data_IF_330445254881
#
_entry.id   IF_330445254881
#
_cell.length_a   1.000
_cell.length_b   1.000
_cell.length_c   1.000
_cell.angle_alpha   90.00
_cell.angle_beta   90.00
_cell.angle_gamma   90.00
#
_symmetry.space_group_name_H-M   'P 1'
#
loop_
_entity.id
_entity.type
_entity.pdbx_description
1 polymer ?
#
# COMPACT_ATOMS: atom_id res chain seq x y z
N UNK A 1 -13.78 -28.94 -10.30
CA UNK A 1 -13.12 -27.66 -11.12
C UNK A 1 -12.91 -26.16 -10.11
N UNK A 2 -14.17 -26.46 -9.89
CA UNK A 2 -14.55 -24.81 -8.73
C UNK A 2 -13.51 -24.81 -7.72
N UNK A 3 -13.07 -26.05 -7.18
CA UNK A 3 -12.36 -25.86 -6.10
C UNK A 3 -10.83 -25.31 -6.29
N UNK A 4 -10.00 -26.18 -7.44
CA UNK A 4 -9.85 -25.10 -8.12
C UNK A 4 -8.58 -23.82 -8.70
N UNK A 5 -9.90 -23.72 -9.20
CA UNK A 5 -10.05 -22.04 -9.38
C UNK A 5 -10.51 -21.38 -7.90
N UNK A 6 -10.86 -21.59 -6.99
CA UNK A 6 -10.92 -20.68 -5.64
C UNK A 6 -9.33 -20.99 -4.80
N UNK A 7 -8.70 -22.22 -4.84
CA UNK A 7 -7.58 -22.27 -4.50
C UNK A 7 -6.22 -21.11 -4.82
N UNK A 8 -6.23 -21.52 -6.88
CA UNK A 8 -5.34 -20.41 -7.42
C UNK A 8 -5.86 -18.82 -7.27
N UNK A 9 -7.40 -18.76 -7.09
CA UNK A 9 -7.79 -17.24 -6.50
C UNK A 9 -7.00 -16.87 -5.31
N UNK A 10 -7.23 -17.72 -4.35
CA UNK A 10 -6.44 -17.48 -2.64
C UNK A 10 -5.48 -17.41 -2.96
N UNK A 11 -4.29 -18.19 -3.65
CA UNK A 11 -2.83 -17.98 -3.83
C UNK A 11 -2.52 -16.87 -4.05
N UNK A 12 -3.37 -16.37 -5.30
CA UNK A 12 -2.66 -15.01 -5.91
C UNK A 12 -3.30 -13.49 -4.63
N UNK A 13 -4.55 -14.21 -3.79
CA UNK A 13 -4.87 -12.77 -2.66
C UNK A 13 -3.96 -12.54 -1.67
N UNK A 14 -2.80 -14.06 -1.50
CA UNK A 14 -2.11 -14.22 -1.05
C UNK A 14 -0.41 -13.36 -1.52
N UNK A 15 -0.68 -12.78 -2.40
CA UNK A 15 0.84 -12.12 -2.83
C UNK A 15 1.30 -11.04 -2.02
N UNK A 16 1.93 -11.10 -1.75
CA UNK A 16 2.95 -9.70 -0.94
C UNK A 16 3.18 -8.66 -2.16
N UNK A 17 2.37 -8.15 -3.16
CA UNK A 17 2.80 -7.32 -3.84
C UNK A 17 3.85 -5.78 -3.50
N UNK A 18 3.68 -5.65 -2.06
CA UNK A 18 4.86 -4.52 -1.74
C UNK A 18 6.49 -5.26 -2.01
N UNK A 19 6.32 -6.66 -1.83
CA UNK A 19 7.72 -7.35 -1.52
C UNK A 19 8.06 -7.69 -3.29
N UNK A 20 6.69 -7.85 -4.05
CA UNK A 20 7.26 -7.98 -5.53
C UNK A 20 7.57 -6.48 -6.26
N UNK A 21 6.73 -5.47 -5.98
CA UNK A 21 7.71 -4.79 -6.81
C UNK A 21 9.52 -3.84 -5.80
N UNK A 22 9.54 -4.56 -4.43
CA UNK A 22 10.63 -4.28 -4.09
C UNK A 22 11.73 -4.91 -4.72
N UNK A 23 11.78 -6.41 -5.04
CA UNK A 23 12.77 -7.44 -5.34
C UNK A 23 12.97 -6.90 -7.16
N UNK A 24 12.53 -6.00 -7.54
CA UNK A 24 12.40 -4.63 -8.80
C UNK A 24 12.99 -6.11 -9.87
N UNK A 25 12.39 -6.64 -10.48
CA UNK A 25 12.71 -7.16 -11.85
C UNK A 25 11.56 -7.94 -12.70
N UNK A 26 10.20 -7.49 -12.18
CA UNK A 26 9.32 -8.18 -12.76
C UNK A 26 8.70 -7.29 -13.87
N UNK A 27 9.09 -7.74 -15.08
CA UNK A 27 8.62 -7.20 -16.48
C UNK A 27 7.05 -7.48 -16.81
N UNK A 28 6.36 -6.75 -18.11
CA UNK A 28 5.20 -7.11 -18.51
C UNK A 28 5.34 -8.88 -18.72
N UNK A 29 5.88 -9.53 -19.15
CA UNK A 29 6.15 -11.24 -19.98
C UNK A 29 5.99 -12.08 -18.73
N UNK A 30 6.97 -11.60 -17.48
CA UNK A 30 6.54 -12.63 -16.41
C UNK A 30 5.42 -12.32 -15.15
N UNK A 31 4.56 -10.91 -15.84
CA UNK A 31 3.67 -10.76 -14.84
C UNK A 31 3.09 -11.75 -15.49
N UNK A 32 2.57 -11.11 -17.04
CA UNK A 32 2.23 -12.20 -17.60
C UNK A 32 1.83 -13.45 -17.31
N UNK A 33 2.73 -14.26 -17.55
CA UNK A 33 2.97 -15.98 -16.89
C UNK A 33 2.63 -15.94 -15.62
N UNK A 34 2.71 -15.18 -14.43
CA UNK A 34 2.15 -15.41 -13.26
C UNK A 34 1.09 -15.57 -13.06
N UNK A 35 0.65 -14.72 -13.84
CA UNK A 35 -1.41 -14.14 -14.17
C UNK A 35 -1.88 -15.54 -14.87
N UNK A 36 -1.32 -16.23 -15.73
CA UNK A 36 -1.58 -17.32 -16.46
C UNK A 36 -0.98 -18.54 -15.54
N UNK A 37 -0.08 -18.84 -14.50
CA UNK A 37 -0.23 -19.60 -13.72
C UNK A 37 -1.12 -19.70 -12.75
N UNK A 38 -2.09 -18.28 -12.70
CA UNK A 38 -3.32 -18.67 -11.48
C UNK A 38 -4.33 -19.10 -12.20
N UNK A 39 -4.57 -18.58 -13.50
CA UNK A 39 -5.60 -18.71 -14.36
C UNK A 39 -6.22 -17.73 -14.50
N UNK A 40 -5.55 -16.51 -13.88
CA UNK A 40 -6.38 -15.21 -13.70
C UNK A 40 -6.18 -14.21 -15.36
N UNK A 41 -5.50 -14.21 -15.91
CA UNK A 41 -5.35 -13.50 -17.52
C UNK A 41 -6.35 -13.16 -17.97
N UNK A 42 -7.30 -14.12 -18.19
CA UNK A 42 -8.83 -13.48 -18.51
C UNK A 42 -9.32 -12.36 -17.71
N UNK A 43 -9.04 -11.93 -16.43
CA UNK A 43 -9.52 -11.28 -15.96
C UNK A 43 -9.14 -10.14 -15.67
N UNK A 44 -8.01 -10.02 -16.65
CA UNK A 44 -7.03 -8.44 -16.62
C UNK A 44 -7.18 -8.53 -17.93
N UNK A 45 -7.45 -6.70 -17.95
CA UNK A 45 -7.70 -5.91 -19.07
C UNK A 45 -6.11 -4.98 -19.24
N UNK A 46 -5.68 -4.74 -20.63
CA UNK A 46 -4.82 -4.16 -21.11
C UNK A 46 -4.85 -2.67 -21.14
N UNK A 47 -4.40 -1.62 -20.53
CA UNK A 47 -5.05 -0.28 -20.73
C UNK A 47 -3.45 0.70 -20.45
N UNK A 48 -3.15 1.29 -21.89
CA UNK A 48 -2.11 2.41 -22.22
C UNK A 48 -2.64 4.02 -21.34
N UNK A 49 -1.95 4.18 -21.20
CA UNK A 49 -1.64 5.64 -20.73
C UNK A 49 -0.52 6.73 -21.18
N UNK A 50 -0.85 8.36 -21.28
CA UNK A 50 0.36 8.88 -21.79
C UNK A 50 1.28 8.83 -22.83
N UNK A 51 0.26 8.37 -23.83
CA UNK A 51 1.19 7.74 -25.10
C UNK A 51 1.66 6.54 -25.17
N UNK A 52 1.51 5.53 -24.29
CA UNK A 52 2.51 4.16 -24.15
C UNK A 52 3.49 4.36 -22.77
N UNK A 53 3.72 5.49 -22.13
CA UNK A 53 4.41 5.57 -20.99
C UNK A 53 4.03 4.43 -20.09
N UNK A 54 2.55 4.40 -19.55
CA UNK A 54 2.47 3.82 -18.89
C UNK A 54 1.55 2.31 -19.20
N UNK A 55 1.59 1.10 -19.03
CA UNK A 55 0.47 0.25 -19.27
C UNK A 55 0.37 -0.49 -17.87
N UNK A 56 -1.69 -0.27 -17.48
CA UNK A 56 -1.76 -0.86 -16.05
C UNK A 56 -2.88 -2.78 -17.32
N UNK A 57 -2.07 -3.40 -16.36
CA UNK A 57 -2.66 -5.04 -16.20
C UNK A 57 -3.85 -5.06 -14.95
N UNK A 58 -4.98 -4.50 -15.42
CA UNK A 58 -6.26 -3.93 -14.43
C UNK A 58 -6.79 -4.95 -14.51
N UNK A 59 -7.32 -5.61 -12.75
CA UNK A 59 -9.31 -6.72 -12.99
C UNK A 59 -9.90 -5.74 -11.83
N UNK A 60 -10.83 -5.23 -12.82
CA UNK A 60 -12.17 -4.59 -12.15
C UNK A 60 -12.63 -5.72 -10.72
N UNK A 61 -12.72 -6.39 -11.26
CA UNK A 61 -13.54 -8.06 -10.43
C UNK A 61 -12.59 -8.02 -9.00
N UNK A 62 -11.42 -8.07 -9.16
CA UNK A 62 -10.23 -8.08 -7.76
C UNK A 62 -9.90 -7.40 -7.37
N UNK A 63 -10.66 -6.10 -8.13
CA UNK A 63 -10.14 -4.71 -7.24
C UNK A 63 -8.68 -4.13 -7.10
N UNK A 64 -8.42 -4.28 -8.54
CA UNK A 64 -6.32 -4.12 -8.34
C UNK A 64 -5.92 -4.02 -10.19
N UNK A 65 -5.11 -2.69 -9.66
CA UNK A 65 -4.02 -2.33 -11.28
C UNK A 65 -3.15 -2.57 -11.18
N UNK A 66 -2.11 -3.03 -11.82
CA UNK A 66 -0.79 -3.25 -11.68
C UNK A 66 -0.17 -2.42 -13.06
N UNK A 67 0.50 -1.10 -12.76
CA UNK A 67 0.81 -0.58 -13.57
C UNK A 67 2.54 -0.74 -14.00
N UNK A 68 2.63 -0.71 -14.82
CA UNK A 68 4.17 -0.52 -15.55
C UNK A 68 4.09 0.22 -16.15
N UNK A 69 5.94 0.89 -15.78
CA UNK A 69 6.39 1.56 -16.31
C UNK A 69 7.92 1.38 -17.12
N UNK A 70 8.28 1.46 -18.73
CA UNK A 70 9.15 0.99 -19.42
C UNK A 70 8.86 -0.58 -19.31
N UNK A 71 7.69 -1.33 -19.34
CA UNK A 71 7.65 -2.12 -19.04
C UNK A 71 7.88 -3.18 -18.02
N UNK A 72 8.05 -2.36 -16.75
CA UNK A 72 8.32 -2.99 -15.62
C UNK A 72 7.46 -2.62 -14.69
N UNK A 73 6.89 -3.72 -13.31
CA UNK A 73 6.19 -3.64 -12.14
C UNK A 73 6.65 -2.11 -11.16
N UNK A 74 5.95 -0.96 -11.44
CA UNK A 74 6.52 0.23 -10.89
C UNK A 74 5.53 0.15 -9.43
N UNK A 75 4.28 0.36 -9.51
CA UNK A 75 3.30 0.18 -8.70
C UNK A 75 2.00 -0.56 -8.29
N UNK A 76 1.44 -0.44 -7.97
CA UNK A 76 -0.37 -1.69 -7.78
C UNK A 76 -0.99 -0.95 -6.60
N UNK A 77 -2.33 -0.49 -7.51
CA UNK A 77 -2.93 0.17 -7.11
C UNK A 77 -4.09 -0.74 -6.52
N UNK A 78 -4.54 -0.67 -5.50
CA UNK A 78 -5.47 -2.03 -4.60
C UNK A 78 -6.67 -0.94 -4.51
N UNK A 79 -7.91 -1.40 -4.82
CA UNK A 79 -9.28 -0.58 -4.49
C UNK A 79 -10.32 -1.30 -3.72
N UNK A 80 -10.37 0.22 -2.50
CA UNK A 80 -11.35 0.23 -1.42
C UNK A 80 -12.64 -0.64 -2.21
N UNK A 81 -13.91 -0.76 -1.55
CA UNK A 81 -15.32 -0.80 -2.06
C UNK A 81 -16.40 0.83 -2.51
N UNK A 82 -15.29 1.49 -2.54
CA UNK A 82 -16.16 2.78 -2.78
C UNK A 82 -15.63 3.12 -4.13
N UNK A 83 -15.31 2.86 -4.82
CA UNK A 83 -15.23 2.95 -6.65
C UNK A 83 -15.99 2.34 -7.25
N UNK A 84 -16.63 3.41 -8.23
CA UNK A 84 -17.69 3.08 -8.62
C UNK A 84 -17.24 1.88 -10.14
N UNK A 85 -15.75 1.68 -10.28
CA UNK A 85 -15.36 0.83 -11.52
C UNK A 85 -15.00 -0.88 -10.99
N UNK A 86 -14.45 -0.51 -9.84
CA UNK A 86 -13.47 -1.39 -9.05
C UNK A 86 -14.14 -2.51 -8.03
N UNK A 87 -14.26 -3.67 -7.47
CA UNK A 87 -14.95 -4.00 -5.94
C UNK A 87 -13.65 -3.54 -5.49
N UNK A 88 -14.31 -4.04 -4.21
CA UNK A 88 -13.02 -3.96 -3.28
C UNK A 88 -12.11 -5.16 -3.16
N UNK A 89 -10.72 -5.58 -2.97
CA UNK A 89 -9.99 -5.87 -3.07
C UNK A 89 -9.96 -6.99 -1.65
N UNK A 90 -10.12 -8.11 -1.87
CA UNK A 90 -9.91 -8.75 -0.84
C UNK A 90 -8.51 -9.58 -0.46
N UNK A 91 -7.65 -9.70 -0.96
CA UNK A 91 -6.24 -9.57 -0.90
C UNK A 91 -5.51 -9.55 0.37
N UNK A 92 -4.31 -9.95 0.60
CA UNK A 92 -2.91 -9.39 1.40
C UNK A 92 -2.85 -7.74 1.01
N UNK A 93 -2.79 -7.14 2.35
CA UNK A 93 -2.28 -5.41 2.43
C UNK A 93 -1.27 -5.34 3.44
N UNK A 94 -0.11 -4.99 3.44
CA UNK A 94 0.83 -4.94 4.09
C UNK A 94 0.53 -4.07 5.33
N UNK A 95 1.36 -4.06 6.65
CA UNK A 95 1.20 -2.78 7.53
C UNK A 95 -0.21 -2.90 8.11
N UNK A 96 -0.94 -4.13 8.45
CA UNK A 96 -2.05 -4.44 8.82
C UNK A 96 -3.24 -3.36 8.70
N UNK A 97 -3.26 -2.55 7.56
CA UNK A 97 -4.15 -1.67 7.04
C UNK A 97 -5.32 -2.38 6.28
N UNK A 98 -6.34 -2.19 6.04
CA UNK A 98 -7.82 -2.34 5.68
C UNK A 98 -8.68 -1.35 5.10
N UNK A 99 -9.53 -1.25 4.26
CA UNK A 99 -10.13 -0.13 3.88
C UNK A 99 -11.66 0.56 4.86
N UNK A 100 -11.44 -0.10 6.86
CA UNK A 100 -12.29 0.46 7.16
C UNK A 100 -11.43 1.89 8.37
N UNK A 101 -10.43 1.63 7.64
CA UNK A 101 -9.00 2.78 8.35
C UNK A 101 -9.35 4.00 7.81
N UNK A 102 -9.69 5.22 8.50
CA UNK A 102 -9.99 6.63 8.40
C UNK A 102 -8.87 7.00 8.38
N UNK A 103 -8.38 8.19 7.36
CA UNK A 103 -7.13 9.30 7.43
C UNK A 103 -6.74 9.62 8.86
N UNK A 104 -7.75 9.99 9.75
CA UNK A 104 -7.01 9.86 11.27
C UNK A 104 -6.19 8.74 11.79
N UNK A 105 -7.12 7.52 11.63
CA UNK A 105 -6.30 6.16 11.86
C UNK A 105 -4.85 5.88 11.22
N UNK A 106 -5.19 5.98 9.96
CA UNK A 106 -3.91 5.57 9.33
C UNK A 106 -2.62 6.49 10.18
N UNK A 107 -2.70 7.99 10.37
CA UNK A 107 -1.40 8.92 10.20
C UNK A 107 -1.44 8.20 12.50
N UNK A 108 -2.87 7.95 12.59
CA UNK A 108 -2.55 7.51 14.48
C UNK A 108 -1.51 6.13 14.50
N UNK A 109 -1.63 5.39 13.28
CA UNK A 109 -1.06 3.84 13.61
C UNK A 109 0.59 3.76 12.94
N UNK A 110 0.20 5.02 11.80
CA UNK A 110 1.94 5.11 10.91
C UNK A 110 3.04 6.09 11.39
N UNK A 111 2.13 6.87 12.33
CA UNK A 111 2.36 8.16 12.63
C UNK A 111 2.29 9.47 11.41
N UNK A 112 3.22 10.38 11.22
CA UNK A 112 2.88 11.62 10.01
C UNK A 112 3.47 10.84 8.71
N UNK A 113 2.76 11.35 7.94
CA UNK A 113 3.21 11.04 6.42
C UNK A 113 4.19 11.63 5.88
N UNK A 114 5.24 11.07 4.89
CA UNK A 114 5.94 11.63 4.37
C UNK A 114 5.85 13.39 3.27
N UNK A 115 4.81 12.75 2.85
CA UNK A 115 4.14 13.65 1.39
C UNK A 115 2.37 13.84 1.69
N UNK A 116 1.92 14.83 1.71
CA UNK A 116 0.73 14.89 1.55
C UNK A 116 0.32 15.80 0.29
N UNK A 117 -0.99 15.22 -0.54
CA UNK A 117 -1.12 15.60 -1.99
C UNK A 117 -2.98 15.38 -2.06
N UNK A 118 -3.53 16.67 -3.37
CA UNK A 118 -4.66 16.98 -3.38
C UNK A 118 -4.97 17.90 -2.27
N UNK A 119 -6.57 17.78 -2.14
CA UNK A 119 -7.33 18.93 -1.69
C UNK A 119 -7.81 19.83 -2.68
N UNK A 120 -9.37 20.26 -2.18
CA UNK A 120 -10.46 21.29 -2.78
C UNK A 120 -10.74 20.75 -4.32
N UNK A 121 -9.84 20.75 -5.47
CA UNK A 121 -10.07 19.78 -6.70
C UNK A 121 -10.43 17.99 -6.49
N UNK A 122 -8.95 17.48 -6.07
CA UNK A 122 -9.25 15.76 -5.92
C UNK A 122 -8.87 15.27 -4.37
N UNK A 123 -9.01 14.47 -4.86
CA UNK A 123 -9.20 13.36 -3.53
C UNK A 123 -7.66 14.02 -2.56
N UNK A 124 -8.20 13.53 -1.59
CA UNK A 124 -6.61 14.05 -0.38
C UNK A 124 -5.91 13.05 -0.38
N UNK A 125 -4.41 12.86 -0.44
CA UNK A 125 -3.81 11.33 -0.41
C UNK A 125 -2.36 11.72 0.42
N UNK A 126 -2.26 10.20 1.46
CA UNK A 126 -0.94 10.98 2.29
C UNK A 126 0.11 9.66 1.59
N UNK A 127 1.00 9.91 1.60
CA UNK A 127 2.39 9.07 1.58
C UNK A 127 3.42 8.87 2.36
N UNK A 128 3.58 7.99 2.19
CA UNK A 128 4.88 6.68 3.67
C UNK A 128 5.72 6.31 2.50
N UNK A 129 6.59 7.21 1.37
CA UNK A 129 7.52 6.90 0.64
C UNK A 129 8.83 5.93 1.35
N UNK A 130 8.88 6.21 2.79
CA UNK A 130 9.56 4.90 3.52
C UNK A 130 9.19 3.49 3.54
N UNK A 131 8.10 3.67 3.68
CA UNK A 131 7.32 2.05 3.65
C UNK A 131 6.67 1.85 2.08
N UNK A 132 6.79 2.84 0.89
CA UNK A 132 6.34 2.44 0.00
C UNK A 132 5.00 2.38 -0.20
N UNK A 133 4.04 3.26 -0.21
CA UNK A 133 2.24 3.06 0.17
C UNK A 133 2.33 4.11 0.71
N UNK A 134 1.18 4.90 -0.29
CA UNK A 134 0.06 6.36 -0.42
C UNK A 134 -1.31 5.39 0.00
N UNK A 135 -2.08 5.92 0.29
CA UNK A 135 -3.91 6.32 1.18
C UNK A 135 -4.09 7.23 -0.04
N UNK A 136 -5.28 6.68 -0.33
CA UNK A 136 -6.21 8.31 -1.13
C UNK A 136 -7.49 7.56 -0.59
N UNK A 137 -7.87 8.91 0.60
CA UNK A 137 -9.32 9.18 1.19
C UNK A 137 -10.66 9.70 0.15
N UNK A 138 -11.92 9.62 0.25
CA UNK A 138 -12.97 9.95 0.03
C UNK A 138 -13.43 11.62 0.13
N UNK A 139 -12.69 12.11 0.77
CA UNK A 139 -12.47 13.37 0.79
C UNK A 139 -11.54 14.17 0.05
N UNK A 140 -11.97 15.74 -0.09
CA UNK A 140 -11.05 16.48 -0.87
C UNK A 140 -11.07 17.61 0.32
N UNK A 141 -11.11 17.50 1.73
CA UNK A 141 -11.02 18.40 3.09
C UNK A 141 -10.04 17.73 3.89
N UNK A 142 -9.06 18.61 4.13
CA UNK A 142 -8.09 18.36 5.24
C UNK A 142 -8.44 18.33 6.27
N UNK A 143 -9.17 19.44 6.71
CA UNK A 143 -10.01 18.75 7.72
C UNK A 143 -10.97 17.93 8.59
N UNK A 144 -11.40 17.00 7.72
CA UNK A 144 -12.36 15.57 8.21
C UNK A 144 -11.37 14.67 8.44
N UNK A 145 -11.26 14.15 9.40
CA UNK A 145 -10.41 13.29 9.72
C UNK A 145 -10.81 11.59 9.27
N UNK A 146 -12.12 11.91 9.65
CA UNK A 146 -13.09 10.37 9.13
C UNK A 146 -13.55 9.78 8.34
N UNK A 147 -12.74 10.26 7.13
CA UNK A 147 -12.70 9.95 5.67
C UNK A 147 -11.45 8.22 5.01
N UNK A 148 -12.69 7.73 5.00
CA UNK A 148 -12.36 5.97 4.99
C UNK A 148 -11.14 6.01 3.53
N UNK A 149 -10.00 5.19 3.72
CA UNK A 149 -9.37 4.88 2.53
C UNK A 149 -10.35 4.42 1.53
N UNK A 150 -10.50 5.08 -0.12
CA UNK A 150 -10.56 4.61 -1.29
C UNK A 150 -10.09 3.85 -2.38
N UNK A 151 -8.31 3.97 -2.44
CA UNK A 151 -7.42 2.97 -2.58
C UNK A 151 -6.27 3.64 -1.87
N UNK A 152 -5.48 2.11 -2.21
CA UNK A 152 -4.34 2.09 -1.85
C UNK A 152 -3.33 2.11 -2.91
N UNK A 153 -1.98 2.94 -3.14
CA UNK A 153 -1.14 2.98 -3.63
C UNK A 153 0.11 1.95 -3.07
N UNK A 154 1.02 1.00 -3.58
CA UNK A 154 1.82 0.17 -3.34
C UNK A 154 3.20 1.02 -4.12
N UNK A 155 4.13 0.88 -3.83
CA UNK A 155 5.27 1.36 -4.76
C UNK A 155 6.67 1.26 -4.53
N UNK A 156 7.74 0.97 -4.97
CA UNK A 156 8.96 1.02 -4.65
C UNK A 156 9.46 1.49 -3.62
N UNK A 157 9.90 1.60 -2.17
CA UNK A 157 10.44 2.60 -1.28
C UNK A 157 11.86 3.23 -2.43
N UNK A 158 11.49 4.38 -1.75
CA UNK A 158 12.28 5.41 -2.06
C UNK A 158 13.80 5.76 -1.43
N UNK A 159 14.90 4.96 -1.75
CA UNK A 159 15.78 4.89 -0.84
C UNK A 159 16.63 6.10 -0.28
N UNK A 160 16.05 7.33 -0.36
CA UNK A 160 16.48 8.51 -0.37
C UNK A 160 15.13 9.31 0.04
N UNK A 161 13.98 8.98 0.50
CA UNK A 161 13.06 9.65 0.93
C UNK A 161 13.46 10.05 2.42
N UNK A 162 13.51 11.44 1.53
CA UNK A 162 14.31 12.61 2.66
C UNK A 162 13.99 13.23 4.18
N UNK A 163 12.73 12.75 4.27
CA UNK A 163 12.32 13.10 5.93
C UNK A 163 12.01 11.69 6.31
N UNK A 164 12.43 11.00 7.54
CA UNK A 164 11.66 10.03 8.36
C UNK A 164 11.28 10.43 9.56
N UNK A 165 10.11 10.59 9.75
CA UNK A 165 9.49 12.28 10.85
C UNK A 165 9.14 11.21 12.01
N UNK A 166 9.55 11.61 13.38
CA UNK A 166 9.42 10.90 14.83
C UNK A 166 7.41 10.58 15.13
N UNK A 167 7.22 9.28 15.29
CA UNK A 167 5.75 8.94 15.18
C UNK A 167 5.11 10.14 16.71
N UNK A 168 6.20 10.59 16.80
CA UNK A 168 5.22 11.69 18.65
C UNK A 168 5.54 12.94 18.08
N UNK A 169 6.89 13.55 18.02
CA UNK A 169 6.89 14.68 18.08
C UNK A 169 7.08 15.47 16.62
N UNK A 170 7.15 14.51 15.67
CA UNK A 170 7.14 15.09 14.23
C UNK A 170 8.93 15.45 13.91
N UNK A 171 10.18 15.12 15.07
CA UNK A 171 11.32 15.81 14.62
C UNK A 171 11.72 14.72 13.77
N UNK A 172 12.89 14.77 12.56
CA UNK A 172 13.36 14.25 11.54
C UNK A 172 14.14 13.05 12.74
N UNK A 173 14.30 11.61 12.24
CA UNK A 173 14.86 10.81 13.17
C UNK A 173 14.99 9.65 11.92
N UNK A 174 16.43 8.63 12.22
CA UNK A 174 16.94 7.55 11.46
C UNK A 174 16.29 6.38 12.58
N UNK A 175 15.54 6.67 13.51
CA UNK A 175 15.83 5.43 14.81
C UNK A 175 14.53 4.89 14.43
N UNK A 176 14.62 3.40 14.50
CA UNK A 176 13.28 2.87 14.18
C UNK A 176 13.20 1.84 15.16
N UNK A 177 11.83 2.03 15.67
CA UNK A 177 10.98 1.01 16.73
C UNK A 177 11.78 -0.32 16.67
N UNK A 178 12.88 -1.12 17.33
CA UNK A 178 13.23 -2.04 17.56
C UNK A 178 12.61 -3.38 17.13
N UNK A 179 11.54 -3.03 17.33
CA UNK A 179 10.36 -4.62 17.19
C UNK A 179 10.00 -4.42 15.99
N UNK A 180 9.21 -3.48 15.95
CA UNK A 180 8.18 -3.55 14.35
C UNK A 180 8.78 -2.93 12.91
N UNK A 181 10.16 -2.39 13.21
CA UNK A 181 11.13 -1.75 11.78
C UNK A 181 10.02 -0.62 11.27
N UNK A 182 8.95 -0.04 11.46
CA UNK A 182 8.22 0.28 10.99
C UNK A 182 7.82 1.96 11.39
N UNK A 183 7.69 2.11 12.55
CA UNK A 183 7.77 3.25 12.93
C UNK A 183 9.20 4.46 13.31
N UNK A 184 9.55 5.81 13.44
CA UNK A 184 10.56 6.37 13.18
C UNK A 184 10.35 6.96 14.65
N UNK A 185 11.54 6.80 15.43
CA UNK A 185 11.17 7.92 16.82
C UNK A 185 12.78 8.49 16.74
N UNK A 186 12.29 9.85 17.45
CA UNK A 186 13.86 10.95 17.83
C UNK A 186 14.71 10.43 19.39
N UNK A 187 13.47 9.88 19.78
CA UNK A 187 14.20 9.47 21.70
C UNK A 187 12.97 8.56 22.24
N UNK A 188 14.00 7.68 23.15
CA UNK A 188 12.97 6.78 23.61
C UNK A 188 11.46 7.28 24.44
N UNK A 189 11.84 8.25 24.80
CA UNK A 189 10.93 9.48 25.58
C UNK A 189 9.64 9.56 24.41
N UNK A 190 9.82 9.57 23.46
CA UNK A 190 8.68 9.48 22.30
C UNK A 190 8.19 8.49 21.93
N UNK A 191 9.23 6.92 21.90
CA UNK A 191 8.56 5.59 21.89
C UNK A 191 7.87 5.85 22.76
N UNK A 192 8.11 6.07 24.55
CA UNK A 192 7.32 5.25 25.42
C UNK A 192 5.83 6.58 25.31
N UNK A 193 5.95 7.61 24.91
CA UNK A 193 4.55 8.85 24.65
C UNK A 193 3.56 7.87 23.79
N UNK A 194 3.98 7.48 22.92
CA UNK A 194 3.25 6.92 21.57
C UNK A 194 2.84 5.37 21.35
N UNK A 195 4.11 4.72 22.68
CA UNK A 195 3.77 3.44 22.55
C UNK A 195 1.88 3.03 23.17
N UNK A 196 1.52 3.66 23.86
CA UNK A 196 0.06 3.57 24.28
C UNK A 196 -0.81 3.47 22.64
N UNK A 197 -0.71 4.45 21.50
CA UNK A 197 -1.28 3.71 20.05
C UNK A 197 -0.75 2.92 19.37
N UNK A 198 0.25 2.64 19.41
CA UNK A 198 1.44 1.94 18.72
C UNK A 198 1.40 0.21 19.73
N UNK A 199 1.36 0.03 20.81
CA UNK A 199 1.61 -1.30 21.20
C UNK A 199 1.01 -2.40 20.54
N UNK A 200 0.17 -2.30 20.42
CA UNK A 200 -1.06 -3.87 19.76
C UNK A 200 -0.21 -4.04 18.68
N UNK A 201 -0.52 -2.84 17.41
CA UNK A 201 -0.17 -3.13 16.82
C UNK A 201 1.80 -3.19 15.57
N UNK A 202 2.61 -2.70 17.21
CA UNK A 202 4.05 -3.48 16.87
C UNK A 202 4.05 -5.09 16.78
N UNK A 203 3.55 -5.55 18.00
CA UNK A 203 3.44 -7.05 18.39
C UNK A 203 3.05 -7.31 16.52
N UNK A 204 2.00 -6.89 15.57
CA UNK A 204 1.52 -7.88 14.86
C UNK A 204 2.40 -7.50 13.41
N UNK A 205 3.37 -6.42 13.74
CA UNK A 205 4.13 -5.69 12.39
C UNK A 205 5.07 -6.24 12.63
N UNK A 206 5.57 -6.67 14.12
CA UNK A 206 7.06 -7.55 13.25
C UNK A 206 6.71 -9.04 13.49
N UNK A 207 5.40 -9.22 13.20
CA UNK A 207 5.21 -11.11 12.77
C UNK A 207 4.97 -10.97 11.57
N UNK A 208 4.44 -9.73 11.08
CA UNK A 208 4.24 -9.75 9.40
C UNK A 208 5.70 -9.74 8.60
N UNK A 209 6.15 -8.64 9.24
CA UNK A 209 7.94 -8.37 8.98
C UNK A 209 8.78 -9.61 8.95
N UNK A 210 8.41 -10.93 9.69
CA UNK A 210 9.15 -12.11 9.69
C UNK A 210 8.37 -13.16 8.89
N UNK A 211 7.81 -12.61 7.95
CA UNK A 211 7.00 -13.63 7.12
C UNK A 211 7.97 -12.91 6.11
N UNK A 212 8.13 -11.64 5.72
CA UNK A 212 8.92 -11.15 4.35
C UNK A 212 10.64 -11.08 4.58
N UNK A 213 10.60 -11.86 5.08
CA UNK A 213 12.12 -11.48 5.31
C UNK A 213 12.94 -13.23 4.84
#
# INVERSE_FOLDING_TARGET
MEDNENIKLNQFLQINWLSQIEKANINKEKLIEQLKEYDLDSKFLQKEYQNGKFLYIQSEELGISLQLESEILNCVYIYGGRDKKFKQYKGFLPYLINFDLTNGDVVKFLGEPSTRNGGKLTSISIAYEHLGIEFTFGTKNWSEKDSLIEFICLFKKESSASYKLCGNCKNPTNNLCSRCKIIYYCSASCQKEHFQNHKEKCKQYAMQSSIQA
#
